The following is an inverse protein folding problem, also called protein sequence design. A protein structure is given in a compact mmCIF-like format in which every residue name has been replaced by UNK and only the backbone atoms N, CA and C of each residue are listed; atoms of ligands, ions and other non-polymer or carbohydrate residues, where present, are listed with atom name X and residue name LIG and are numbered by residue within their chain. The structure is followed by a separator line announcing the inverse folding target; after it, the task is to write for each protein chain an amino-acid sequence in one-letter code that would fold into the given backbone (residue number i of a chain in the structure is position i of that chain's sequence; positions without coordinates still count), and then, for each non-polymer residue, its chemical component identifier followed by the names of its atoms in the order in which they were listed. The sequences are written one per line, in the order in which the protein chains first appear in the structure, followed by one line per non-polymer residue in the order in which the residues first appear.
data_IF_819110877981
#
_entry.id   IF_819110877981
#
_cell.length_a   1.000
_cell.length_b   1.000
_cell.length_c   1.000
_cell.angle_alpha   90.00
_cell.angle_beta   90.00
_cell.angle_gamma   90.00
#
_symmetry.space_group_name_H-M   'P 1'
#
loop_
_entity.id
_entity.type
_entity.pdbx_description
1 polymer ?
#
# COMPACT_ATOMS: atom_id res chain seq x y z
N UNK A 1 -0.37 22.86 35.03
CA UNK A 1 -0.92 21.95 33.81
C UNK A 1 -0.67 22.31 32.41
N UNK A 2 0.56 23.40 31.94
CA UNK A 2 0.89 23.34 30.71
C UNK A 2 1.86 22.69 30.63
N UNK A 3 2.83 21.72 31.48
CA UNK A 3 4.03 21.05 31.34
C UNK A 3 3.27 19.68 30.77
N UNK A 4 2.90 18.92 31.50
CA UNK A 4 1.98 17.81 31.64
C UNK A 4 1.27 17.79 29.81
N UNK A 5 0.58 18.81 29.75
CA UNK A 5 -0.14 18.92 28.49
C UNK A 5 1.08 18.34 27.25
N UNK A 6 2.15 19.57 27.47
CA UNK A 6 3.22 19.84 26.51
C UNK A 6 3.79 18.20 26.65
N UNK A 7 4.21 17.41 27.57
CA UNK A 7 4.75 16.20 27.39
C UNK A 7 3.84 15.27 26.69
N UNK A 8 2.98 15.09 26.64
CA UNK A 8 1.97 13.82 26.06
C UNK A 8 1.70 14.91 24.41
N UNK A 9 1.87 15.86 24.21
CA UNK A 9 2.39 16.56 22.55
C UNK A 9 3.61 15.94 22.18
N UNK A 10 4.09 16.05 22.69
CA UNK A 10 5.71 15.56 22.45
C UNK A 10 6.10 13.88 22.08
N UNK A 11 5.05 13.66 23.12
CA UNK A 11 4.85 12.13 22.95
C UNK A 11 4.18 11.39 21.85
N UNK A 12 2.92 11.69 21.40
CA UNK A 12 1.87 11.69 20.44
C UNK A 12 3.20 12.42 18.60
N UNK A 13 3.79 13.12 18.68
CA UNK A 13 4.30 13.78 17.76
C UNK A 13 5.72 12.58 17.33
N UNK A 14 6.46 12.21 18.14
CA UNK A 14 7.26 11.24 18.01
C UNK A 14 6.80 10.19 17.05
N UNK A 15 5.62 9.41 18.26
CA UNK A 15 4.93 8.20 17.48
C UNK A 15 4.30 8.43 15.69
N UNK A 16 3.53 9.84 15.74
CA UNK A 16 2.98 9.99 14.86
C UNK A 16 4.03 10.13 13.56
N UNK A 17 5.58 10.47 13.99
CA UNK A 17 6.66 10.56 12.75
C UNK A 17 6.93 9.27 12.54
N UNK A 18 7.11 8.13 13.11
CA UNK A 18 6.94 6.63 12.88
C UNK A 18 5.65 6.02 12.06
N UNK A 19 4.63 6.34 12.56
CA UNK A 19 3.72 6.17 11.26
C UNK A 19 3.85 6.70 10.04
N UNK A 20 4.10 7.80 10.08
CA UNK A 20 4.34 8.63 8.55
C UNK A 20 5.21 7.61 7.98
N UNK A 21 6.48 7.75 8.69
CA UNK A 21 7.36 6.68 7.98
C UNK A 21 6.69 5.66 7.46
N UNK A 22 6.25 4.79 8.21
CA UNK A 22 5.25 3.38 8.13
C UNK A 22 4.91 3.85 6.97
N UNK A 23 3.44 4.09 6.91
CA UNK A 23 2.65 4.88 5.99
C UNK A 23 3.55 4.92 4.11
N UNK A 24 4.27 6.05 4.45
CA UNK A 24 5.47 6.35 3.44
C UNK A 24 6.21 4.98 2.71
N UNK A 25 6.65 4.02 3.11
CA UNK A 25 6.96 2.97 2.79
C UNK A 25 6.33 2.25 2.35
N UNK A 26 5.29 1.86 2.93
CA UNK A 26 3.67 0.83 2.44
C UNK A 26 3.28 1.66 1.26
N UNK A 27 3.28 2.77 0.70
CA UNK A 27 2.74 3.32 -0.02
C UNK A 27 3.85 3.32 -1.14
N UNK A 28 5.58 3.78 -1.05
CA UNK A 28 5.97 3.19 -1.88
C UNK A 28 6.01 2.02 -2.68
N UNK A 29 5.70 0.89 -1.85
CA UNK A 29 5.75 -0.59 -2.12
C UNK A 29 4.64 -0.78 -2.62
N UNK A 30 3.42 0.01 -2.50
CA UNK A 30 1.91 -0.90 -3.71
C UNK A 30 2.38 0.02 -4.46
N UNK A 31 2.73 1.39 -4.62
CA UNK A 31 2.93 1.94 -5.80
C UNK A 31 4.09 1.03 -6.67
N UNK A 32 5.04 0.69 -6.41
CA UNK A 32 5.77 -0.44 -7.59
C UNK A 32 4.98 -1.78 -7.86
N UNK A 33 4.19 -2.28 -7.28
CA UNK A 33 3.30 -3.45 -6.86
C UNK A 33 2.54 -2.92 -8.18
N UNK A 34 1.48 -1.70 -8.13
CA UNK A 34 0.72 -1.05 -9.18
C UNK A 34 1.12 -0.48 -10.04
N UNK A 35 2.75 0.10 -10.39
CA UNK A 35 3.21 0.09 -12.07
C UNK A 35 3.24 -1.28 -12.32
N UNK A 36 3.62 -2.61 -11.63
CA UNK A 36 4.52 -3.38 -12.51
C UNK A 36 2.87 -4.23 -12.87
N UNK A 37 2.39 -4.42 -12.22
CA UNK A 37 0.56 -4.55 -12.22
C UNK A 37 -0.09 -3.95 -13.91
N UNK A 38 0.43 -2.82 -13.87
CA UNK A 38 -0.24 -1.79 -14.56
C UNK A 38 0.13 -1.70 -16.07
N UNK A 39 2.00 -2.05 -16.12
CA UNK A 39 2.71 -2.29 -17.19
C UNK A 39 2.46 -3.98 -17.72
N UNK A 40 2.19 -4.69 -16.90
CA UNK A 40 1.78 -6.09 -17.30
C UNK A 40 0.37 -6.43 -17.78
N UNK A 41 -0.40 -5.66 -17.35
CA UNK A 41 -1.98 -5.34 -17.95
C UNK A 41 -1.70 -4.70 -19.58
N UNK A 42 -1.09 -3.34 -19.92
CA UNK A 42 -1.02 -3.01 -21.06
C UNK A 42 -0.16 -3.67 -21.84
N UNK A 43 0.69 -4.85 -21.88
CA UNK A 43 1.73 -5.63 -22.49
C UNK A 43 0.40 -6.21 -23.07
N UNK A 44 -0.38 -7.34 -21.82
CA UNK A 44 -1.37 -8.19 -22.20
C UNK A 44 -2.46 -7.46 -23.22
N UNK A 45 -2.63 -6.03 -22.83
CA UNK A 45 -3.98 -5.60 -24.25
C UNK A 45 -3.07 -5.28 -25.28
N UNK A 46 -2.16 -4.91 -25.66
CA UNK A 46 -1.61 -5.01 -26.72
C UNK A 46 -1.61 -5.87 -27.71
N UNK A 47 -0.77 -7.03 -27.01
CA UNK A 47 -0.93 -8.54 -27.60
C UNK A 47 -2.56 -8.78 -28.22
N UNK A 48 -3.55 -8.63 -27.89
CA UNK A 48 -4.74 -8.46 -27.89
C UNK A 48 -5.59 -7.73 -29.02
N UNK A 49 -4.54 -6.83 -28.99
CA UNK A 49 -4.36 -5.69 -30.17
C UNK A 49 -3.96 -6.10 -31.22
N UNK A 50 -3.15 -6.71 -31.15
CA UNK A 50 -1.83 -7.35 -32.38
C UNK A 50 -2.91 -8.37 -32.98
N UNK A 51 -3.36 -9.27 -31.93
CA UNK A 51 -4.18 -10.29 -32.51
C UNK A 51 -5.35 -9.94 -33.41
N UNK A 52 -6.03 -9.04 -33.03
CA UNK A 52 -7.29 -8.52 -33.34
C UNK A 52 -6.69 -8.29 -34.80
N UNK A 53 -5.49 -7.24 -34.92
CA UNK A 53 -5.51 -6.69 -36.35
C UNK A 53 -5.01 -7.31 -37.21
N UNK A 54 -4.31 -8.64 -36.71
CA UNK A 54 -4.07 -9.80 -37.51
C UNK A 54 -5.26 -10.38 -37.90
N UNK A 55 -5.76 -10.66 -36.68
CA UNK A 55 -7.46 -11.77 -37.43
C UNK A 55 -8.29 -10.67 -38.60
N UNK A 56 -8.13 -9.40 -38.12
CA UNK A 56 -9.20 -8.65 -39.12
C UNK A 56 -8.13 -8.43 -40.90
N UNK A 57 -6.77 -8.58 -40.20
CA UNK A 57 -6.62 -8.59 -41.77
C UNK A 57 -6.66 -9.98 -42.35
N UNK A 58 -6.21 -10.84 -41.52
CA UNK A 58 -6.80 -12.05 -42.40
C UNK A 58 -8.36 -12.59 -42.94
N UNK A 59 -8.85 -11.73 -42.16
CA UNK A 59 -10.41 -11.81 -42.54
C UNK A 59 -10.40 -11.01 -43.81
N UNK A 60 -10.12 -10.03 -43.90
CA UNK A 60 -10.25 -9.08 -45.34
C UNK A 60 -9.30 -9.53 -46.80
N UNK A 61 -8.33 -10.53 -46.09
CA UNK A 61 -7.86 -11.26 -47.44
C UNK A 61 -8.52 -13.00 -47.56
N UNK A 62 -9.36 -13.60 -46.86
CA UNK A 62 -10.01 -14.37 -47.10
C UNK A 62 -11.22 -13.71 -48.09
N UNK A 63 -12.13 -12.67 -47.51
CA UNK A 63 -12.83 -11.94 -48.55
C UNK A 63 -12.32 -11.40 -49.35
N UNK A 64 -11.28 -11.11 -49.71
CA UNK A 64 -10.86 -10.68 -51.38
C UNK A 64 -10.55 -12.19 -52.07
N UNK A 65 -10.39 -13.37 -51.51
CA UNK A 65 -9.98 -14.77 -52.22
C UNK A 65 -11.22 -14.80 -52.36
N UNK A 66 -12.18 -15.05 -51.88
CA UNK A 66 -13.23 -15.31 -51.79
C UNK A 66 -13.72 -14.61 -53.03
N UNK A 67 -13.95 -13.44 -53.58
CA UNK A 67 -14.01 -12.60 -54.58
C UNK A 67 -13.25 -12.95 -55.91
N UNK A 68 -12.08 -13.10 -55.61
CA UNK A 68 -11.28 -13.28 -56.47
C UNK A 68 -11.73 -14.70 -57.19
N UNK A 69 -12.26 -15.87 -56.71
CA UNK A 69 -12.29 -16.94 -56.34
C UNK A 69 -13.72 -16.62 -57.53
N UNK A 70 -14.84 -16.02 -57.06
CA UNK A 70 -15.69 -15.86 -57.98
C UNK A 70 -15.74 -15.23 -59.44
N UNK A 71 -14.37 -14.46 -59.42
CA UNK A 71 -14.34 -13.98 -61.19
C UNK A 71 -14.57 -14.80 -62.36
N UNK A 72 -15.71 -14.37 -63.04
CA UNK A 72 -16.01 -14.95 -64.18
C UNK A 72 -15.06 -14.84 -65.23
N UNK A 73 -14.22 -13.97 -65.53
CA UNK A 73 -13.11 -14.17 -66.71
C UNK A 73 -11.58 -15.18 -65.82
N UNK A 74 -12.19 -15.93 -66.47
CA UNK A 74 -10.85 -17.06 -66.11
C UNK A 74 -9.35 -16.70 -66.39
N UNK A 75 -9.28 -15.66 -67.70
CA UNK A 75 -8.13 -15.05 -67.43
C UNK A 75 -6.97 -14.45 -66.57
N UNK A 76 -8.16 -13.71 -65.98
CA UNK A 76 -7.94 -11.91 -64.89
C UNK A 76 -7.65 -13.01 -63.73
N UNK A 77 -8.66 -14.60 -63.66
CA UNK A 77 -8.41 -14.95 -62.18
C UNK A 77 -7.15 -15.76 -62.49
N UNK A 78 -6.69 -16.58 -63.10
CA UNK A 78 -5.60 -16.56 -63.73
C UNK A 78 -4.09 -16.09 -63.30
N UNK A 79 -4.46 -14.70 -63.57
CA UNK A 79 -3.73 -13.87 -64.01
C UNK A 79 -3.29 -13.28 -62.25
N UNK A 80 -4.12 -13.07 -61.63
CA UNK A 80 -4.06 -12.54 -60.53
C UNK A 80 -4.23 -13.71 -59.37
N UNK A 81 -4.21 -14.94 -59.60
CA UNK A 81 -4.10 -16.40 -58.25
C UNK A 81 -3.02 -16.19 -57.55
N UNK A 82 -1.46 -16.15 -58.89
CA UNK A 82 -0.30 -16.74 -58.28
C UNK A 82 0.38 -15.15 -56.90
N UNK A 83 -0.66 -13.89 -57.27
CA UNK A 83 -0.76 -12.71 -56.26
C UNK A 83 -1.24 -13.03 -55.02
N UNK A 84 -2.43 -13.47 -55.43
CA UNK A 84 -3.21 -13.99 -54.57
C UNK A 84 -2.30 -15.12 -53.44
N UNK A 85 -2.33 -15.80 -53.48
CA UNK A 85 -1.06 -17.10 -53.02
C UNK A 85 -0.23 -16.42 -51.85
N UNK A 86 0.60 -15.41 -53.01
CA UNK A 86 1.41 -15.10 -52.15
C UNK A 86 1.38 -13.84 -51.03
N UNK A 87 0.02 -13.33 -51.20
CA UNK A 87 -0.01 -12.97 -50.08
C UNK A 87 -0.60 -13.76 -48.76
N UNK A 88 -1.74 -14.38 -49.11
CA UNK A 88 -2.22 -16.16 -47.83
C UNK A 88 -0.73 -16.02 -47.53
N UNK A 89 0.46 -16.76 -48.02
CA UNK A 89 1.53 -17.41 -47.60
C UNK A 89 2.36 -16.24 -46.74
N UNK A 90 2.76 -14.75 -46.96
CA UNK A 90 2.58 -13.69 -46.37
C UNK A 90 2.20 -13.57 -45.34
N UNK A 91 0.61 -13.29 -45.35
CA UNK A 91 0.32 -12.87 -44.23
C UNK A 91 0.33 -14.41 -43.03
N UNK A 92 0.22 -15.34 -43.21
CA UNK A 92 0.31 -16.52 -42.68
C UNK A 92 1.71 -16.84 -41.69
N UNK A 93 2.76 -15.80 -42.35
CA UNK A 93 4.10 -16.17 -41.91
C UNK A 93 3.93 -14.74 -40.70
N UNK A 94 3.08 -14.22 -41.17
CA UNK A 94 3.12 -12.85 -40.02
C UNK A 94 2.71 -12.96 -39.16
N UNK A 95 1.45 -14.47 -38.81
CA UNK A 95 0.38 -14.38 -37.78
C UNK A 95 1.44 -15.25 -36.90
N UNK A 96 2.56 -15.53 -36.68
CA UNK A 96 3.50 -15.69 -35.58
C UNK A 96 3.58 -15.00 -34.39
N UNK A 97 2.36 -14.82 -33.84
CA UNK A 97 2.54 -14.29 -32.82
C UNK A 97 2.75 -13.89 -31.47
N UNK A 98 3.58 -12.85 -30.85
CA UNK A 98 4.55 -13.28 -29.44
C UNK A 98 3.34 -13.77 -28.54
N UNK A 99 3.34 -14.47 -27.51
CA UNK A 99 2.15 -14.27 -26.67
C UNK A 99 3.54 -14.48 -24.94
N UNK A 100 2.92 -14.48 -23.78
CA UNK A 100 3.37 -13.92 -22.72
C UNK A 100 4.05 -15.48 -22.50
N UNK A 101 4.83 -15.30 -21.55
CA UNK A 101 6.01 -16.50 -21.07
C UNK A 101 5.28 -17.11 -19.87
N UNK A 102 5.07 -18.51 -19.73
CA UNK A 102 4.95 -19.01 -18.73
C UNK A 102 5.24 -17.93 -16.92
N UNK A 103 4.54 -17.84 -15.98
CA UNK A 103 4.71 -17.90 -15.23
C UNK A 103 4.11 -15.87 -15.03
N UNK A 104 4.20 -15.10 -16.18
CA UNK A 104 4.30 -13.92 -16.52
C UNK A 104 3.49 -12.99 -15.41
N UNK A 105 2.35 -13.79 -14.99
CA UNK A 105 1.52 -12.88 -13.78
C UNK A 105 2.04 -12.99 -12.82
N UNK A 106 2.95 -13.69 -12.80
CA UNK A 106 3.68 -14.21 -11.05
C UNK A 106 4.45 -12.49 -10.45
N UNK A 107 3.72 -12.05 -8.97
CA UNK A 107 4.47 -10.62 -8.37
C UNK A 107 4.96 -11.64 -7.06
N UNK A 108 5.14 -12.68 -6.86
CA UNK A 108 6.06 -12.92 -5.36
C UNK A 108 7.16 -12.47 -5.21
N UNK A 109 7.67 -11.70 -5.86
CA UNK A 109 9.22 -11.47 -6.12
C UNK A 109 9.23 -9.88 -4.96
N UNK A 110 7.95 -9.88 -4.36
CA UNK A 110 7.56 -8.43 -3.94
C UNK A 110 7.53 -8.58 -2.71
N UNK A 111 8.04 -9.12 -1.78
CA UNK A 111 8.43 -9.51 -0.79
C UNK A 111 8.99 -8.18 0.51
N UNK A 112 8.63 -8.47 2.07
CA UNK A 112 8.69 -6.91 2.80
C UNK A 112 9.04 -7.66 4.29
N UNK A 113 10.08 -7.47 4.86
CA UNK A 113 10.67 -7.68 5.96
C UNK A 113 11.03 -7.35 7.17
N UNK A 114 9.58 -7.35 7.95
CA UNK A 114 9.69 -6.12 9.07
C UNK A 114 9.84 -6.56 10.20
N UNK A 115 10.51 -7.98 10.66
CA UNK A 115 10.26 -8.44 11.91
C UNK A 115 12.06 -7.16 12.99
N UNK A 116 12.56 -7.33 12.48
CA UNK A 116 13.60 -6.05 12.76
C UNK A 116 12.75 -4.91 13.41
N UNK A 117 12.02 -3.99 12.34
CA UNK A 117 11.07 -2.84 12.96
C UNK A 117 10.30 -3.08 14.06
N UNK A 118 9.54 -4.72 13.56
CA UNK A 118 8.76 -4.85 15.21
C UNK A 118 9.69 -5.01 16.25
N UNK A 119 10.62 -5.84 16.35
CA UNK A 119 11.62 -5.91 17.65
C UNK A 119 11.93 -4.69 18.21
N UNK A 120 12.38 -3.53 17.50
CA UNK A 120 12.77 -2.22 17.84
C UNK A 120 12.10 -1.81 18.40
N UNK A 121 10.21 -1.84 17.66
CA UNK A 121 9.16 -0.83 18.10
C UNK A 121 8.65 -1.83 19.81
N UNK A 122 8.74 -2.76 20.00
CA UNK A 122 8.47 -3.79 20.87
C UNK A 122 8.91 -3.83 22.09
N UNK A 123 10.38 -3.40 22.03
CA UNK A 123 11.44 -3.06 23.16
C UNK A 123 11.36 -1.41 23.45
N UNK A 124 11.03 -0.49 22.76
CA UNK A 124 10.28 0.87 23.32
C UNK A 124 10.09 0.68 24.92
N UNK A 125 10.70 0.96 25.68
CA UNK A 125 10.67 1.61 27.53
C UNK A 125 10.44 2.83 27.89
N UNK A 126 8.86 3.14 28.47
CA UNK A 126 8.57 4.10 29.01
C UNK A 126 9.39 4.43 30.15
N UNK A 127 10.71 4.53 30.24
CA UNK A 127 11.05 5.17 31.82
C UNK A 127 10.77 6.29 32.37
N UNK A 128 10.22 6.57 33.36
CA UNK A 128 9.67 7.12 34.14
C UNK A 128 10.95 7.72 35.30
N UNK A 129 11.96 8.78 34.87
CA UNK A 129 13.27 8.38 35.89
C UNK A 129 12.90 10.12 36.88
N UNK A 130 12.38 9.74 37.72
CA UNK A 130 11.60 10.20 38.70
C UNK A 130 12.98 9.28 39.77
N UNK A 131 14.45 9.62 39.50
CA UNK A 131 15.84 9.74 40.64
C UNK A 131 15.88 10.81 40.90
N UNK A 132 15.08 11.06 42.97
CA UNK A 132 15.56 11.50 43.78
C UNK A 132 15.74 12.68 43.65
N UNK A 133 14.73 13.70 44.81
CA UNK A 133 15.06 14.84 45.85
C UNK A 133 14.51 13.84 46.83
N UNK A 134 15.10 14.56 48.22
CA UNK A 134 14.85 13.70 49.63
C UNK A 134 14.28 14.20 50.02
N UNK A 135 13.37 13.15 50.91
CA UNK A 135 12.84 13.33 52.35
C UNK A 135 13.14 14.25 53.32
N UNK A 136 13.26 15.58 53.22
CA UNK A 136 13.39 15.80 54.13
C UNK A 136 12.71 15.75 55.65
N UNK A 137 13.11 15.38 56.44
CA UNK A 137 12.55 15.04 57.78
C UNK A 137 12.26 16.84 58.67
N UNK A 138 11.25 16.82 58.80
CA UNK A 138 10.41 17.95 58.98
C UNK A 138 10.51 17.48 60.70
N UNK A 139 11.56 18.23 61.53
CA UNK A 139 11.95 17.97 62.59
C UNK A 139 10.62 18.93 63.21
N UNK A 140 9.61 18.43 63.36
CA UNK A 140 8.93 18.85 64.84
C UNK A 140 9.40 19.85 66.33
N UNK A 141 9.57 20.93 65.91
CA UNK A 141 9.87 21.74 66.77
C UNK A 141 8.97 21.68 68.06
N UNK A 142 9.03 20.86 69.25
CA UNK A 142 7.97 20.82 70.61
C UNK A 142 8.22 22.28 70.69
N UNK A 143 6.75 22.86 70.81
CA UNK A 143 6.59 24.50 71.45
C UNK A 143 5.61 23.98 72.96
N UNK A 144 6.43 24.09 74.04
CA UNK A 144 5.98 23.75 75.02
C UNK A 144 5.27 24.84 75.72
N UNK A 145 4.10 24.98 76.45
CA UNK A 145 3.88 25.84 77.79
C UNK A 145 3.45 27.25 77.33
N UNK A 146 1.95 27.47 78.00
CA UNK A 146 1.69 28.73 78.34
C UNK A 146 0.08 28.82 78.94
N UNK A 147 -0.16 28.36 79.97
CA UNK A 147 -2.11 28.08 80.48
C UNK A 147 -2.45 29.28 80.77
N UNK A 148 -4.00 28.90 80.84
CA UNK A 148 -5.01 29.53 81.95
C UNK A 148 -6.22 28.97 81.63
N UNK A 149 -6.80 28.63 82.70
CA UNK A 149 -8.22 28.58 83.36
C UNK A 149 -9.47 27.97 82.52
N UNK A 150 -10.19 26.89 82.40
CA UNK A 150 -11.58 27.07 83.32
C UNK A 150 -12.34 27.88 83.18
N UNK A 151 -13.48 27.27 82.41
CA UNK A 151 -14.66 27.00 83.08
C UNK A 151 -15.56 26.60 82.44
N UNK A 152 -16.21 25.40 82.68
CA UNK A 152 -18.12 24.79 82.42
C UNK A 152 -18.76 25.04 81.42
N UNK A 153 -19.35 24.29 81.33
CA UNK A 153 -20.19 23.38 81.93
C UNK A 153 -21.30 23.31 80.64
N UNK A 154 -22.07 21.83 80.82
CA UNK A 154 -22.95 21.10 80.96
C UNK A 154 -24.28 21.02 80.26
N UNK A 155 -24.33 20.14 79.01
CA UNK A 155 -25.75 19.22 78.38
C UNK A 155 -27.25 19.86 78.26
N UNK A 156 -27.41 19.58 77.30
CA UNK A 156 -28.33 18.54 76.71
C UNK A 156 -29.09 18.95 75.48
N UNK A 157 -29.23 18.00 74.13
CA UNK A 157 -29.93 16.92 73.86
C UNK A 157 -31.60 17.80 73.65
N UNK A 158 -32.12 16.73 72.40
CA UNK A 158 -33.28 16.74 71.52
C UNK A 158 -34.72 18.75 71.51
N UNK A 159 -34.93 17.97 70.78
CA UNK A 159 -36.95 18.52 70.28
C UNK A 159 -36.88 19.62 69.78
N UNK A 160 -37.42 20.19 68.48
CA UNK A 160 -38.65 20.19 67.39
C UNK A 160 -38.28 20.44 66.47
#
# INVERSE_FOLDING_TARGET
QDNSRRQKQLLCEKFDSLYTILEERKKEMLQCITREQEEKVQYVRSLMRQHGDHLEGASKLVETALQFTEEPQMAVFLQNTKQLIKKVIDTSKAAQLERTEPGYENMDHFVVNLGRAEQVLQKINFQTDYQGEEEEEVEEEEIEEGGGAEEDGETTDDQH
#
